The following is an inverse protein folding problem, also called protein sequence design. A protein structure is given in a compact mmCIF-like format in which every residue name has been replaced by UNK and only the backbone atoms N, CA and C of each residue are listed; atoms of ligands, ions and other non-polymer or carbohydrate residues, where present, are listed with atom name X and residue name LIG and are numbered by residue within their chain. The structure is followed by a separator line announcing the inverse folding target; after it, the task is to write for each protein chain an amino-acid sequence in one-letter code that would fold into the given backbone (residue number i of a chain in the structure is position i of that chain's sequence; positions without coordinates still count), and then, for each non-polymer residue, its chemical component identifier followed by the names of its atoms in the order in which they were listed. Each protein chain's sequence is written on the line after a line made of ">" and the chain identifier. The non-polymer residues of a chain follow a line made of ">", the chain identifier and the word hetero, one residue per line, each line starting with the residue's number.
data_IF_678777426030
#
_entry.id   IF_678777426030
#
_cell.length_a   1.000
_cell.length_b   1.000
_cell.length_c   1.000
_cell.angle_alpha   90.00
_cell.angle_beta   90.00
_cell.angle_gamma   90.00
#
_symmetry.space_group_name_H-M   'P 1'
#
loop_
_entity.id
_entity.type
_entity.pdbx_description
1 polymer ?
#
# COMPACT_ATOMS: atom_id res chain seq x y z
N UNK A 1 -23.89 3.87 12.11
CA UNK A 1 -23.29 4.69 10.93
C UNK A 1 -22.01 4.52 11.38
N UNK A 2 -21.03 3.30 10.55
CA UNK A 2 -19.37 2.83 10.91
C UNK A 2 -18.79 3.95 10.24
N UNK A 3 -18.12 4.68 11.68
CA UNK A 3 -17.10 5.56 11.25
C UNK A 3 -15.80 4.73 10.88
N UNK A 4 -14.98 4.35 9.47
CA UNK A 4 -13.88 3.81 9.17
C UNK A 4 -12.90 4.91 9.53
N UNK A 5 -12.28 4.71 10.29
CA UNK A 5 -10.90 5.40 10.70
C UNK A 5 -10.28 5.17 10.05
N UNK A 6 -9.27 6.03 8.40
CA UNK A 6 -8.03 5.85 7.86
C UNK A 6 -7.16 6.11 7.94
N UNK A 7 -6.20 5.22 8.88
CA UNK A 7 -4.77 5.67 9.04
C UNK A 7 -4.11 6.27 7.51
N UNK A 8 -3.52 7.64 7.59
CA UNK A 8 -2.76 8.02 6.43
C UNK A 8 -1.22 7.89 7.04
N UNK A 9 -0.75 7.05 5.72
CA UNK A 9 0.41 6.37 5.64
C UNK A 9 1.64 7.54 5.08
N UNK A 10 2.74 7.48 5.51
CA UNK A 10 3.68 7.91 4.86
C UNK A 10 4.77 6.87 4.39
N UNK A 11 5.50 7.68 3.07
CA UNK A 11 6.20 6.43 2.50
C UNK A 11 7.06 5.54 3.32
N UNK A 12 7.91 6.18 4.44
CA UNK A 12 8.74 5.34 5.23
C UNK A 12 7.72 4.27 6.01
N UNK A 13 6.71 4.24 6.24
CA UNK A 13 5.79 3.78 7.19
C UNK A 13 5.13 2.49 6.03
N UNK A 14 5.45 2.74 4.65
CA UNK A 14 4.47 1.40 3.79
C UNK A 14 6.06 1.33 3.25
N UNK A 15 7.42 1.44 3.64
CA UNK A 15 8.91 0.60 3.47
C UNK A 15 8.63 -0.08 4.46
N UNK A 16 8.28 0.30 5.68
CA UNK A 16 8.09 -0.72 6.80
C UNK A 16 7.04 -2.12 6.52
N UNK A 17 5.75 -1.59 6.22
CA UNK A 17 4.90 -2.67 5.31
C UNK A 17 5.75 -3.29 4.28
N UNK A 18 6.96 -2.80 3.79
CA UNK A 18 7.82 -3.92 2.63
C UNK A 18 8.02 -5.52 3.09
N UNK A 19 8.57 -5.15 4.65
CA UNK A 19 8.88 -6.18 4.97
C UNK A 19 8.02 -7.25 5.46
N UNK A 20 6.47 -7.14 5.28
CA UNK A 20 6.09 -8.14 5.06
C UNK A 20 5.50 -9.11 3.65
N UNK A 21 5.35 -10.15 3.60
CA UNK A 21 5.89 -10.91 2.85
C UNK A 21 4.68 -10.83 1.62
N UNK A 22 3.59 -10.37 2.44
CA UNK A 22 2.49 -10.07 1.35
C UNK A 22 2.83 -9.11 -0.09
N UNK A 23 2.78 -8.10 0.37
CA UNK A 23 3.22 -6.86 -0.65
C UNK A 23 4.60 -7.09 -1.34
N UNK A 24 6.01 -7.89 -1.05
CA UNK A 24 6.76 -8.26 -1.92
C UNK A 24 5.88 -9.40 -2.83
N UNK A 25 5.55 -9.90 -2.39
CA UNK A 25 4.67 -11.56 -3.52
C UNK A 25 3.22 -10.52 -4.34
N UNK A 26 3.03 -9.52 -4.34
CA UNK A 26 2.45 -8.65 -5.56
C UNK A 26 3.40 -8.00 -6.18
N UNK A 27 4.08 -7.74 -5.68
CA UNK A 27 5.40 -6.78 -6.36
C UNK A 27 6.00 -7.89 -7.12
N UNK A 28 6.23 -9.23 -6.65
CA UNK A 28 7.03 -10.14 -7.48
C UNK A 28 6.15 -10.70 -8.42
N UNK A 29 4.78 -10.67 -8.46
CA UNK A 29 3.87 -10.90 -9.77
C UNK A 29 3.48 -9.95 -10.50
N UNK A 30 4.38 -8.80 -10.53
CA UNK A 30 3.69 -7.63 -11.87
C UNK A 30 2.63 -6.71 -10.71
N UNK A 31 1.63 -7.46 -9.87
CA UNK A 31 0.79 -6.29 -9.15
C UNK A 31 0.46 -4.37 -9.88
N UNK A 32 -0.61 -4.44 -10.22
CA UNK A 32 -0.86 -3.22 -10.49
C UNK A 32 -0.60 -2.17 -9.49
N UNK A 33 -0.09 -0.98 -10.08
CA UNK A 33 -0.72 0.49 -8.73
C UNK A 33 -1.72 -0.05 -8.27
N UNK A 34 -2.80 0.01 -9.39
CA UNK A 34 -4.42 -0.31 -8.15
C UNK A 34 -4.69 -1.08 -7.41
N UNK A 35 -3.83 -2.66 -7.54
CA UNK A 35 -4.22 -3.72 -7.21
C UNK A 35 -3.34 -3.45 -5.94
N UNK A 36 -2.34 -3.09 -5.67
CA UNK A 36 -1.61 -2.70 -4.77
C UNK A 36 -2.29 -1.29 -3.55
N UNK A 37 -3.18 -0.64 -4.22
CA UNK A 37 -3.59 0.50 -3.86
C UNK A 37 -5.21 -0.34 -3.15
N UNK A 38 -5.74 -0.91 -3.96
CA UNK A 38 -6.95 -2.02 -3.14
C UNK A 38 -6.75 -2.74 -1.69
N UNK A 39 -5.53 -3.25 -1.97
CA UNK A 39 -5.03 -4.41 -0.66
C UNK A 39 -4.87 -3.43 0.47
N UNK A 40 -3.97 -2.35 0.05
CA UNK A 40 -3.68 -1.24 1.45
C UNK A 40 -5.11 -0.64 1.84
N UNK A 41 -6.34 -0.47 1.56
CA UNK A 41 -7.47 0.27 1.49
C UNK A 41 -7.92 -1.06 2.41
N UNK A 42 -7.86 -2.34 2.05
CA UNK A 42 -8.39 -3.90 2.67
C UNK A 42 -7.74 -3.21 4.10
N UNK A 43 -6.60 -3.47 3.85
CA UNK A 43 -5.75 -3.04 5.44
C UNK A 43 -6.17 -2.04 5.94
N UNK A 44 -6.92 -1.03 5.84
CA UNK A 44 -7.37 0.14 6.21
C UNK A 44 -6.19 1.14 6.10
N UNK A 45 -5.34 0.91 5.29
CA UNK A 45 -4.26 2.46 5.24
C UNK A 45 -4.88 2.53 4.07
N UNK A 46 -4.83 3.87 4.07
CA UNK A 46 -5.40 5.24 2.85
C UNK A 46 -4.34 5.56 2.21
N UNK A 47 -3.43 5.66 0.75
CA UNK A 47 -2.32 5.58 0.21
C UNK A 47 -2.57 6.84 -0.91
N UNK A 48 -1.93 7.38 -1.58
CA UNK A 48 -1.87 8.01 -2.30
C UNK A 48 -1.15 7.69 -4.05
N UNK A 49 -1.93 7.76 -4.85
CA UNK A 49 -1.05 7.19 -5.57
C UNK A 49 -0.04 6.96 -6.00
N UNK A 50 1.05 8.62 -6.32
CA UNK A 50 2.07 9.23 -6.12
C UNK A 50 2.79 7.94 -5.12
N UNK A 51 2.30 7.98 -3.99
CA UNK A 51 3.20 7.50 -2.95
C UNK A 51 3.22 6.00 -3.03
N UNK A 52 2.37 4.96 -3.79
CA UNK A 52 2.47 3.56 -4.22
C UNK A 52 3.64 3.55 -5.45
N UNK A 53 3.25 4.65 -6.23
CA UNK A 53 4.45 4.77 -7.58
C UNK A 53 5.85 4.83 -7.17
N UNK A 54 5.99 6.37 -6.42
CA UNK A 54 7.37 6.01 -5.28
C UNK A 54 7.68 4.94 -4.81
N UNK A 55 7.19 4.24 -4.52
CA UNK A 55 7.44 2.38 -3.70
C UNK A 55 7.68 1.78 -4.85
N UNK A 56 7.11 1.74 -5.82
CA UNK A 56 7.37 0.56 -7.22
C UNK A 56 8.91 1.04 -7.58
N UNK A 57 8.88 2.01 -8.33
CA UNK A 57 9.84 2.66 -8.92
C UNK A 57 10.93 3.18 -7.90
N UNK A 58 11.30 2.75 -6.41
CA UNK A 58 12.29 3.36 -5.55
C UNK A 58 12.85 2.02 -4.89
#
# INVERSE_FOLDING_TARGET
>A
MIFFSYKKYTVNEIKQLKKQTKLLSMYSQDASIAEIQRWLLSERIKVNYSTVYRFIKG
#
